data_IF_691446380789
#
_entry.id   IF_691446380789
#
_cell.length_a   1.000
_cell.length_b   1.000
_cell.length_c   1.000
_cell.angle_alpha   90.00
_cell.angle_beta   90.00
_cell.angle_gamma   90.00
#
_symmetry.space_group_name_H-M   'P 1'
#
loop_
_entity.id
_entity.type
_entity.pdbx_description
1 polymer ?
#
# COMPACT_ATOMS: atom_id res chain seq x y z
N UNK A 1 5.53 22.61 -1.69
CA UNK A 1 4.17 22.10 -1.60
C UNK A 1 3.41 20.93 -0.20
N UNK A 2 2.57 21.69 0.77
CA UNK A 2 2.66 21.20 2.06
C UNK A 2 1.93 19.11 1.80
N UNK A 3 2.48 18.62 1.87
CA UNK A 3 2.57 17.11 1.74
C UNK A 3 1.21 16.93 2.39
N UNK A 4 0.03 16.34 1.77
CA UNK A 4 -1.12 15.49 1.92
C UNK A 4 -0.62 14.21 3.07
N UNK A 5 -1.36 14.77 4.13
CA UNK A 5 -1.60 13.23 5.15
C UNK A 5 -2.99 12.94 5.17
N UNK A 6 -3.36 12.10 5.35
CA UNK A 6 -4.22 11.16 5.26
C UNK A 6 -4.74 10.88 6.61
N UNK A 7 -5.86 10.92 7.08
CA UNK A 7 -5.80 9.57 8.16
C UNK A 7 -6.60 8.12 8.06
N UNK A 8 -5.85 7.89 8.48
CA UNK A 8 -5.86 6.22 8.26
C UNK A 8 -6.85 5.44 7.95
N UNK A 9 -8.31 6.03 8.85
CA UNK A 9 -9.76 5.42 8.19
C UNK A 9 -9.98 5.64 7.42
N UNK A 10 -9.99 7.20 6.61
CA UNK A 10 -10.26 8.28 5.56
C UNK A 10 -9.70 6.83 4.54
N UNK A 11 -8.13 6.67 4.60
CA UNK A 11 -7.41 5.93 3.43
C UNK A 11 -7.76 4.41 3.52
N UNK A 12 -7.98 4.02 4.39
CA UNK A 12 -8.39 2.25 4.39
C UNK A 12 -9.93 2.35 3.46
N UNK A 13 -10.96 3.70 3.90
CA UNK A 13 -11.87 3.07 3.42
C UNK A 13 -12.19 3.72 1.83
N UNK A 14 -11.19 4.45 1.36
CA UNK A 14 -10.51 4.54 -0.17
C UNK A 14 -9.89 3.11 -0.35
N UNK A 15 -9.24 2.21 0.27
CA UNK A 15 -8.54 0.95 -0.30
C UNK A 15 -9.68 0.03 -0.16
N UNK A 16 -10.34 0.21 0.79
CA UNK A 16 -11.80 -1.01 0.98
C UNK A 16 -12.77 -0.79 -0.37
N UNK A 17 -13.16 0.06 -1.12
CA UNK A 17 -13.60 0.41 -2.64
C UNK A 17 -12.86 0.28 -4.14
N UNK A 18 -11.59 0.03 -4.02
CA UNK A 18 -10.79 -0.25 -4.74
C UNK A 18 -10.91 -1.99 -5.63
N UNK A 19 -10.60 -1.95 -6.77
CA UNK A 19 -10.54 -3.67 -7.23
C UNK A 19 -9.78 -4.28 -6.53
N UNK A 20 -10.09 -5.46 -6.30
CA UNK A 20 -9.10 -6.62 -5.69
C UNK A 20 -7.47 -7.38 -6.28
N UNK A 21 -7.65 -7.90 -7.74
CA UNK A 21 -7.10 -7.89 -8.41
C UNK A 21 -6.85 -7.56 -9.42
N UNK A 22 -5.68 -6.95 -9.80
CA UNK A 22 -4.56 -6.36 -10.84
C UNK A 22 -3.42 -7.05 -10.93
N UNK A 23 -3.07 -6.75 -12.62
CA UNK A 23 -2.12 -7.41 -13.32
C UNK A 23 -0.98 -7.46 -12.66
N UNK A 24 -0.49 -6.00 -12.10
CA UNK A 24 1.11 -6.23 -11.79
C UNK A 24 0.94 -6.55 -10.89
N UNK A 25 0.55 -5.97 -9.94
CA UNK A 25 0.46 -6.46 -8.00
C UNK A 25 0.06 -8.28 -7.53
N UNK A 26 -0.50 -8.34 -8.90
CA UNK A 26 -1.05 -10.00 -8.63
C UNK A 26 -0.07 -10.13 -8.83
N UNK A 27 0.90 -10.48 -10.25
CA UNK A 27 1.87 -11.11 -10.94
C UNK A 27 3.08 -10.67 -9.76
N UNK A 28 2.90 -9.34 -9.46
CA UNK A 28 4.33 -9.77 -8.02
C UNK A 28 4.50 -10.49 -7.07
N UNK A 29 3.04 -10.28 -6.39
CA UNK A 29 2.48 -11.26 -5.08
C UNK A 29 3.02 -12.65 -5.63
N UNK A 30 2.39 -13.11 -6.72
CA UNK A 30 2.70 -14.33 -6.69
C UNK A 30 3.84 -14.68 -6.71
N UNK A 31 5.06 -14.48 -7.40
CA UNK A 31 6.44 -14.12 -7.11
C UNK A 31 7.31 -13.92 -6.09
N UNK A 32 6.83 -13.39 -5.19
CA UNK A 32 7.11 -13.31 -3.96
C UNK A 32 7.07 -13.82 -2.93
N UNK A 33 5.44 -14.27 -2.86
CA UNK A 33 4.67 -14.98 -1.69
C UNK A 33 4.71 -16.49 -2.00
N UNK A 34 3.98 -16.32 -3.21
CA UNK A 34 3.72 -17.95 -3.67
C UNK A 34 2.14 -18.08 -3.40
N UNK A 35 1.04 -19.20 -4.35
CA UNK A 35 -0.48 -18.64 -4.11
C UNK A 35 -0.19 -19.64 -2.86
N UNK A 36 0.29 -20.59 -1.83
CA UNK A 36 0.27 -21.21 -1.37
C UNK A 36 0.27 -20.85 0.14
N UNK A 37 1.43 -19.62 0.07
CA UNK A 37 1.48 -18.99 1.43
C UNK A 37 0.42 -17.63 1.66
N UNK A 38 -0.02 -17.34 1.05
CA UNK A 38 -1.16 -16.54 1.10
C UNK A 38 -2.41 -16.07 2.29
N UNK A 39 -2.01 -15.35 3.12
CA UNK A 39 -2.56 -15.25 4.39
C UNK A 39 -4.19 -14.81 4.26
N UNK A 40 -4.03 -13.93 3.37
CA UNK A 40 -5.62 -12.94 2.78
C UNK A 40 -5.86 -13.46 1.85
N UNK A 41 -7.49 -13.36 1.70
CA UNK A 41 -8.26 -13.39 0.28
C UNK A 41 -7.61 -12.06 -1.00
N UNK A 42 -7.39 -11.27 -0.66
CA UNK A 42 -6.46 -10.22 -1.35
C UNK A 42 -6.43 -8.82 -0.62
N UNK A 43 -4.84 -8.18 -1.74
CA UNK A 43 -4.29 -7.47 -1.21
C UNK A 43 -5.23 -5.69 -0.36
N UNK A 44 -6.84 -5.69 -1.25
CA UNK A 44 -7.64 -5.09 -0.90
C UNK A 44 -8.06 -5.33 0.98
N UNK A 45 -8.00 -6.82 1.24
CA UNK A 45 -8.45 -6.71 2.50
C UNK A 45 -7.53 -6.76 3.50
N UNK A 46 -5.96 -7.02 2.96
CA UNK A 46 -5.20 -6.69 3.67
C UNK A 46 -5.13 -5.49 4.28
N UNK A 47 -4.72 -4.59 3.26
CA UNK A 47 -3.88 -2.74 3.64
C UNK A 47 -5.15 -2.32 4.18
N UNK A 48 -7.07 -2.66 4.03
CA UNK A 48 -7.65 -2.14 4.15
C UNK A 48 -7.87 -2.49 6.05
N UNK A 49 -7.47 -3.93 6.27
CA UNK A 49 -7.70 -3.88 7.60
C UNK A 49 -6.01 -3.60 8.35
N UNK A 50 -5.32 -3.52 7.36
CA UNK A 50 -4.02 -2.68 8.31
C UNK A 50 -4.06 -1.52 8.71
N UNK A 51 -4.81 -0.49 7.35
CA UNK A 51 -4.77 0.82 7.79
C UNK A 51 -6.31 0.88 8.70
N UNK A 52 -7.19 0.39 9.51
CA UNK A 52 -7.67 0.59 10.14
C UNK A 52 -7.35 0.11 11.39
N UNK A 53 -6.25 -1.09 11.65
CA UNK A 53 -5.51 -1.11 12.67
C UNK A 53 -4.85 -0.65 12.86
N UNK A 54 -4.43 0.63 12.40
CA UNK A 54 -3.24 1.43 13.11
C UNK A 54 -4.25 2.76 14.08
N UNK A 55 -5.18 2.46 14.31
CA UNK A 55 -6.47 3.63 14.86
C UNK A 55 -6.31 2.87 15.91
N UNK A 56 -5.99 1.82 16.69
CA UNK A 56 -5.85 1.04 17.62
C UNK A 56 -4.09 1.15 18.57
N UNK A 57 -3.88 1.14 19.60
CA UNK A 57 -3.03 0.88 19.98
C UNK A 57 -2.16 -0.64 20.08
N UNK A 58 -3.27 -1.43 18.74
CA UNK A 58 -2.05 -3.01 18.38
C UNK A 58 -2.45 -3.60 19.82
N UNK A 59 -1.97 -4.98 19.38
CA UNK A 59 -1.83 -5.94 20.49
C UNK A 59 -0.97 -6.47 19.44
N UNK A 60 0.04 -7.37 21.33
CA UNK A 60 1.66 -8.36 20.52
C UNK A 60 2.28 -7.95 20.36
N UNK A 61 3.42 -8.05 19.59
CA UNK A 61 4.28 -7.97 18.73
C UNK A 61 3.81 -6.52 18.27
N UNK A 62 2.60 -5.87 17.99
CA UNK A 62 2.38 -4.94 17.23
C UNK A 62 1.48 -3.65 18.26
N UNK A 63 2.10 -3.94 19.68
CA UNK A 63 1.82 -3.09 20.97
C UNK A 63 2.15 -1.67 20.82
N UNK A 64 1.57 -0.51 20.44
CA UNK A 64 1.64 1.20 20.81
C UNK A 64 1.59 1.98 21.79
N UNK A 65 2.00 2.67 21.95
CA UNK A 65 1.87 3.43 23.24
C UNK A 65 0.40 4.53 22.86
N UNK A 66 0.41 4.82 21.77
CA UNK A 66 -0.33 6.10 21.18
C UNK A 66 -0.81 5.20 19.48
N UNK A 67 -2.55 5.55 19.33
CA UNK A 67 -2.82 5.04 18.29
C UNK A 67 -2.25 6.20 17.00
N UNK A 68 -2.00 5.51 15.53
CA UNK A 68 -1.49 5.73 14.73
C UNK A 68 -2.61 6.52 13.81
N UNK A 69 -3.05 7.84 13.61
CA UNK A 69 -3.89 8.41 12.55
C UNK A 69 -3.16 8.64 11.34
N UNK A 70 -1.70 8.66 11.42
CA UNK A 70 -1.20 9.43 9.81
C UNK A 70 -0.73 8.24 8.59
N UNK A 71 -1.87 8.24 7.64
CA UNK A 71 -1.70 6.98 6.70
C UNK A 71 -0.10 7.09 6.10
N UNK A 72 0.79 8.09 6.05
CA UNK A 72 2.04 8.66 5.89
C UNK A 72 2.75 8.24 6.36
N UNK A 73 2.20 8.27 7.74
CA UNK A 73 3.78 7.10 8.58
C UNK A 73 3.14 5.78 8.35
N UNK A 74 1.70 5.76 8.39
CA UNK A 74 1.62 3.86 8.52
C UNK A 74 2.06 3.71 6.91
N UNK A 75 1.82 4.42 5.28
CA UNK A 75 2.81 3.71 4.34
C UNK A 75 3.79 3.43 4.40
N UNK A 76 5.00 4.34 4.91
CA UNK A 76 6.49 4.42 5.36
C UNK A 76 6.92 3.47 6.22
N UNK A 77 5.63 2.50 7.26
CA UNK A 77 6.36 1.89 7.96
C UNK A 77 5.92 0.51 7.38
N UNK A 78 4.95 0.16 6.68
CA UNK A 78 4.32 -0.80 5.90
C UNK A 78 5.44 -1.84 5.55
N UNK A 79 5.77 -3.14 6.14
CA UNK A 79 6.69 -4.28 5.15
C UNK A 79 6.04 -5.25 4.29
N UNK A 80 5.16 -4.67 3.56
CA UNK A 80 4.39 -5.53 2.52
C UNK A 80 4.62 -5.12 1.46
N UNK A 81 6.16 -5.42 0.92
CA UNK A 81 6.11 -5.03 -0.70
C UNK A 81 4.72 -5.20 -1.98
N UNK A 82 4.25 -6.44 -1.60
CA UNK A 82 3.37 -6.81 -2.32
C UNK A 82 2.14 -5.63 -2.34
N UNK A 83 1.74 -5.25 -0.91
CA UNK A 83 0.93 -4.39 -0.74
C UNK A 83 0.97 -3.01 -0.71
N UNK A 84 2.65 -2.69 -1.10
CA UNK A 84 2.70 -1.07 -1.53
C UNK A 84 2.51 -0.93 -2.95
N UNK A 85 2.91 -1.62 -4.02
CA UNK A 85 2.52 -2.34 -5.26
C UNK A 85 0.88 -2.15 -5.29
N UNK A 86 0.30 -3.14 -4.72
CA UNK A 86 -1.28 -3.06 -5.32
C UNK A 86 -2.01 -1.59 -4.80
N UNK A 87 -1.52 -1.15 -3.72
CA UNK A 87 -2.07 0.44 -3.06
C UNK A 87 -1.95 1.31 -4.14
N UNK A 88 -0.67 1.07 -4.92
CA UNK A 88 -0.56 1.94 -5.95
C UNK A 88 -1.18 2.36 -7.38
N UNK A 89 -1.09 0.66 -7.79
CA UNK A 89 -1.96 0.36 -9.17
C UNK A 89 -2.84 0.18 -9.05
N UNK A 90 -3.86 0.20 -7.77
CA UNK A 90 -5.30 0.06 -7.14
C UNK A 90 -5.75 1.59 -7.52
N UNK A 91 -4.71 2.36 -6.96
CA UNK A 91 -5.20 3.85 -6.71
C UNK A 91 -5.07 4.63 -8.18
N UNK A 92 -4.74 3.80 -9.22
CA UNK A 92 -4.35 4.55 -10.68
C UNK A 92 -3.10 4.99 -11.14
N UNK A 93 -2.23 4.68 -10.34
CA UNK A 93 -0.41 5.11 -10.52
C UNK A 93 -0.54 4.65 -12.25
N UNK A 94 0.69 5.27 -12.67
CA UNK A 94 0.77 4.96 -13.92
C UNK A 94 1.28 3.19 -13.87
N UNK A 95 0.71 2.46 -15.27
CA UNK A 95 1.40 1.30 -14.94
C UNK A 95 2.64 0.66 -15.58
N UNK A 96 3.11 1.63 -16.22
CA UNK A 96 4.76 1.45 -16.53
C UNK A 96 5.73 1.64 -15.07
N UNK A 97 5.17 2.82 -14.50
CA UNK A 97 5.84 3.25 -13.10
C UNK A 97 5.44 1.70 -12.66
N UNK A 98 4.37 1.50 -12.37
CA UNK A 98 4.52 0.38 -11.37
C UNK A 98 4.78 -0.90 -11.47
N UNK A 99 5.13 -1.41 -12.89
CA UNK A 99 6.00 -1.84 -13.35
C UNK A 99 7.21 -2.18 -13.25
N UNK A 100 7.80 -1.31 -13.16
CA UNK A 100 9.00 -0.88 -13.17
C UNK A 100 9.32 -1.07 -11.71
N UNK A 101 8.28 -0.25 -10.67
CA UNK A 101 8.87 -0.54 -9.25
C UNK A 101 8.78 -2.20 -9.13
N UNK A 102 8.07 -2.66 -9.45
CA UNK A 102 8.28 -3.73 -9.48
C UNK A 102 9.02 -5.06 -9.57
N UNK A 103 9.29 -4.86 -11.02
CA UNK A 103 11.19 -5.27 -11.53
C UNK A 103 12.18 -4.95 -11.14
N UNK A 104 12.32 -4.18 -10.33
CA UNK A 104 13.69 -3.11 -9.40
C UNK A 104 13.08 -3.95 -8.18
N UNK A 105 12.44 -4.11 -7.79
CA UNK A 105 11.91 -4.94 -6.11
C UNK A 105 12.05 -6.53 -6.30
N UNK A 106 11.60 -6.94 -7.38
CA UNK A 106 12.39 -8.54 -7.81
C UNK A 106 13.76 -8.78 -8.05
N UNK A 107 14.06 -7.70 -8.41
CA UNK A 107 15.90 -7.58 -9.01
C UNK A 107 16.93 -7.86 -7.43
N UNK A 108 15.46 -6.79 -6.12
CA UNK A 108 16.40 -6.17 -5.29
C UNK A 108 17.62 -7.43 -5.01
N UNK A 109 19.08 -6.62 -4.13
CA UNK A 109 19.76 -7.65 -3.56
C UNK A 109 19.49 -8.07 -2.20
N UNK A 110 19.99 -9.22 -2.15
CA UNK A 110 19.41 -9.74 -0.20
C UNK A 110 19.65 -8.76 0.62
N UNK A 111 20.49 -7.41 0.73
CA UNK A 111 20.62 -6.51 1.96
C UNK A 111 19.51 -5.27 1.17
N UNK A 112 19.22 -5.32 0.28
CA UNK A 112 18.14 -4.06 -0.34
C UNK A 112 16.49 -4.58 0.15
N UNK A 113 15.94 -3.97 1.04
CA UNK A 113 14.45 -3.76 1.23
C UNK A 113 13.81 -3.46 -0.27
N UNK A 114 12.56 -4.76 -0.55
CA UNK A 114 12.29 -4.45 -1.93
C UNK A 114 10.89 -3.64 -1.13
N UNK A 115 10.41 -3.09 -0.04
CA UNK A 115 9.54 -2.06 0.30
C UNK A 115 10.39 -0.78 0.27
N UNK A 116 11.67 -0.92 -0.03
CA UNK A 116 12.35 0.78 0.38
C UNK A 116 12.16 0.78 -1.18
N UNK A 117 12.76 -0.20 -2.16
CA UNK A 117 12.90 0.09 -3.42
C UNK A 117 11.45 0.41 -4.49
N UNK A 118 10.43 -0.30 -3.86
CA UNK A 118 9.09 0.42 -4.24
C UNK A 118 9.05 1.68 -3.70
N UNK A 119 8.71 2.25 -2.51
CA UNK A 119 8.86 3.64 -1.92
C UNK A 119 9.74 4.65 -2.71
N UNK A 120 10.25 4.28 -3.14
CA UNK A 120 11.28 5.32 -4.53
C UNK A 120 10.67 6.34 -5.69
N UNK A 121 10.12 5.06 -5.85
CA UNK A 121 9.08 4.76 -7.56
C UNK A 121 7.34 5.29 -6.80
N UNK A 122 7.43 4.93 -5.39
CA UNK A 122 5.93 4.89 -5.43
C UNK A 122 6.03 5.82 -4.20
N UNK A 123 6.63 7.53 -4.08
CA UNK A 123 6.14 7.64 -2.70
C UNK A 123 5.02 8.08 -2.34
N UNK A 124 4.61 8.75 -1.31
CA UNK A 124 3.91 8.94 -0.17
C UNK A 124 3.16 10.25 -1.13
N UNK A 125 3.73 11.20 -1.54
CA UNK A 125 2.90 12.42 -1.93
C UNK A 125 2.52 12.33 -3.35
N UNK A 126 2.78 10.85 -4.23
CA UNK A 126 2.25 10.34 -5.26
C UNK A 126 0.64 9.78 -5.12
N UNK A 127 0.98 9.28 -3.91
CA UNK A 127 -0.32 8.04 -3.33
C UNK A 127 -0.97 9.07 -2.85
N UNK A 128 -0.61 9.70 -2.11
CA UNK A 128 -1.87 10.80 -1.26
C UNK A 128 -2.70 11.78 -2.85
N UNK A 129 -1.42 12.07 -3.81
CA UNK A 129 -2.64 12.88 -4.32
C UNK A 129 -3.74 12.11 -5.60
N UNK A 130 -3.36 10.66 -5.47
CA UNK A 130 -3.88 9.50 -6.08
C UNK A 130 -5.45 9.61 -5.25
N UNK A 131 -4.99 8.96 -4.05
CA UNK A 131 -6.06 8.80 -3.13
C UNK A 131 -7.09 10.34 -3.27
N UNK A 132 -6.22 11.14 -3.16
CA UNK A 132 -7.48 12.72 -2.86
C UNK A 132 -8.53 12.59 -4.31
N UNK A 133 -7.53 12.55 -5.67
CA UNK A 133 -8.22 12.22 -6.71
C UNK A 133 -9.24 11.62 -6.53
N UNK A 134 -9.03 9.75 -6.53
CA UNK A 134 -10.43 9.18 -6.20
C UNK A 134 -11.25 9.74 -5.78
N UNK A 135 -11.34 10.49 -4.43
CA UNK A 135 -12.65 11.24 -3.55
C UNK A 135 -13.22 11.83 -4.36
N UNK A 136 -12.67 12.40 -5.51
CA UNK A 136 -13.24 13.80 -5.83
C UNK A 136 -14.26 13.38 -7.30
N UNK A 137 -13.36 12.29 -7.68
CA UNK A 137 -14.33 11.74 -9.32
C UNK A 137 -15.29 10.90 -8.72
N UNK A 138 -15.91 10.53 -7.71
CA UNK A 138 -17.08 10.01 -7.18
C UNK A 138 -17.92 10.34 -6.66
N UNK A 139 -17.85 11.88 -6.63
CA UNK A 139 -18.95 13.00 -6.25
C UNK A 139 -19.81 13.53 -7.41
N UNK A 140 -20.00 13.77 -8.52
CA UNK A 140 -20.39 14.13 -9.70
C UNK A 140 -21.41 12.55 -9.91
#
# INVERSE_FOLDING_TARGET
MNEIDLDVKKFARILGKLEEHLEVSDAFEDAVVGQSERRWSSQREHMTSWFRGQRTTGSGAYTRNKPNHSAKRAYNRLQSPEGLLWIAEALGADTELVRAAADEALAAKPNQSRCAVIRRHLPWPMIAELATSRTRWRRR
#
